data_IF_496571283680
#
_entry.id   IF_496571283680
#
_cell.length_a   1.000
_cell.length_b   1.000
_cell.length_c   1.000
_cell.angle_alpha   90.00
_cell.angle_beta   90.00
_cell.angle_gamma   90.00
#
_symmetry.space_group_name_H-M   'P 1'
#
loop_
_entity.id
_entity.type
_entity.pdbx_description
1 polymer ?
#
# COMPACT_ATOMS: atom_id res chain seq x y z
N UNK A 1 -17.24 -4.91 -13.38
CA UNK A 1 -15.87 -3.56 -12.95
C UNK A 1 -15.99 -2.83 -13.92
N UNK A 2 -17.01 -1.77 -13.99
CA UNK A 2 -16.87 -0.27 -15.43
C UNK A 2 -16.16 0.71 -15.09
N UNK A 3 -14.91 0.64 -14.91
CA UNK A 3 -13.71 1.28 -14.67
C UNK A 3 -13.00 1.18 -16.02
N UNK A 4 -13.32 2.23 -16.83
CA UNK A 4 -12.53 2.20 -18.45
C UNK A 4 -11.00 2.81 -17.68
N UNK A 5 -9.96 2.12 -18.78
CA UNK A 5 -8.61 2.38 -17.96
C UNK A 5 -8.10 4.01 -18.88
N UNK A 6 -7.27 4.04 -18.24
CA UNK A 6 -6.92 5.56 -18.81
C UNK A 6 -6.17 5.60 -19.65
N UNK A 7 -5.21 4.33 -20.13
CA UNK A 7 -4.61 4.17 -21.75
C UNK A 7 -4.91 4.18 -22.60
N UNK A 8 -6.18 3.67 -22.54
CA UNK A 8 -6.99 2.50 -23.30
C UNK A 8 -8.41 2.37 -23.75
N UNK A 9 -9.05 3.26 -22.80
CA UNK A 9 -10.42 3.79 -22.67
C UNK A 9 -11.03 2.89 -22.69
N UNK A 10 -10.81 1.42 -23.13
CA UNK A 10 -10.79 -0.17 -22.56
C UNK A 10 -11.37 -0.30 -21.16
N UNK A 11 -12.57 -1.10 -20.73
CA UNK A 11 -13.08 -1.58 -19.18
C UNK A 11 -11.69 -2.05 -18.61
N UNK A 12 -11.67 -1.67 -17.21
CA UNK A 12 -10.37 -2.73 -16.34
C UNK A 12 -11.58 -4.14 -15.78
N UNK A 13 -10.72 -5.04 -16.07
CA UNK A 13 -10.87 -6.23 -15.48
C UNK A 13 -9.98 -7.22 -14.80
N UNK A 14 -10.69 -8.20 -13.64
CA UNK A 14 -9.64 -8.72 -13.00
C UNK A 14 -9.71 -9.95 -13.18
N UNK A 15 -8.28 -9.98 -12.98
CA UNK A 15 -7.55 -11.03 -13.62
C UNK A 15 -6.78 -12.02 -13.12
N UNK A 16 -6.25 -13.22 -12.94
CA UNK A 16 -5.45 -13.84 -11.60
C UNK A 16 -4.48 -14.57 -12.34
N UNK A 17 -3.31 -14.09 -12.10
CA UNK A 17 -1.91 -14.32 -12.37
C UNK A 17 -1.16 -15.33 -11.34
N UNK A 18 0.28 -15.46 -11.65
CA UNK A 18 0.74 -16.29 -10.95
C UNK A 18 1.07 -15.64 -9.63
N UNK A 19 1.05 -14.26 -9.14
CA UNK A 19 0.95 -13.60 -7.44
C UNK A 19 -0.27 -13.76 -7.58
N UNK A 20 -1.37 -14.11 -7.80
CA UNK A 20 -2.89 -13.59 -7.33
C UNK A 20 -3.51 -12.75 -8.19
N UNK A 21 -4.94 -12.21 -7.40
CA UNK A 21 -5.79 -11.73 -8.84
C UNK A 21 -5.07 -9.93 -8.55
N UNK A 22 -5.18 -9.47 -9.89
CA UNK A 22 -5.15 -8.03 -9.89
C UNK A 22 -5.85 -7.15 -11.04
N UNK A 23 -6.05 -6.13 -11.18
CA UNK A 23 -7.01 -5.70 -11.76
C UNK A 23 -5.96 -4.98 -13.19
N UNK A 24 -6.72 -5.40 -14.58
CA UNK A 24 -5.77 -4.90 -15.83
C UNK A 24 -6.87 -4.11 -17.04
N UNK A 25 -6.57 -3.61 -18.21
CA UNK A 25 -7.24 -3.56 -19.33
C UNK A 25 -7.69 -5.34 -19.35
N UNK A 26 -8.74 -4.73 -20.15
CA UNK A 26 -8.82 -5.61 -20.72
C UNK A 26 -8.37 -6.42 -22.06
N UNK A 27 -7.61 -5.52 -22.66
CA UNK A 27 -6.91 -5.49 -23.99
C UNK A 27 -5.47 -6.05 -23.84
N UNK A 28 -5.12 -6.36 -22.42
CA UNK A 28 -3.80 -6.90 -22.24
C UNK A 28 -3.89 -8.14 -23.15
N UNK A 29 -2.45 -8.34 -23.51
CA UNK A 29 -1.23 -7.52 -24.15
C UNK A 29 -0.95 -6.63 -24.25
N UNK A 30 -1.92 -6.01 -25.55
CA UNK A 30 -1.84 -4.37 -25.90
C UNK A 30 -1.86 -3.43 -25.24
N UNK A 31 -2.41 -3.73 -24.22
CA UNK A 31 -2.88 -2.71 -22.87
C UNK A 31 -1.95 -3.18 -21.78
N UNK A 32 -0.50 -2.81 -21.38
CA UNK A 32 0.26 -3.21 -20.13
C UNK A 32 -0.37 -2.67 -18.80
N UNK A 33 -1.50 -1.76 -19.14
CA UNK A 33 -2.12 -1.21 -17.88
C UNK A 33 -2.55 -2.34 -16.70
N UNK A 34 -1.82 -1.95 -15.65
CA UNK A 34 -2.10 -2.52 -14.49
C UNK A 34 -2.78 -1.93 -13.39
N UNK A 35 -3.77 -1.84 -12.76
CA UNK A 35 -4.39 -0.57 -11.71
C UNK A 35 -3.51 -1.17 -10.01
N UNK A 36 -2.89 -0.47 -9.94
CA UNK A 36 -2.63 -0.72 -8.73
C UNK A 36 -3.14 -0.60 -7.89
N UNK A 37 -3.15 -1.30 -6.24
CA UNK A 37 -3.89 -1.20 -5.42
C UNK A 37 -3.03 0.13 -4.34
N UNK A 38 -3.52 1.26 -4.46
CA UNK A 38 -2.85 2.19 -3.54
C UNK A 38 -3.52 2.37 -2.42
N UNK A 39 -2.77 2.07 -1.03
CA UNK A 39 -3.36 2.10 0.33
C UNK A 39 -3.94 3.52 0.37
N UNK A 40 -3.60 4.66 -0.29
CA UNK A 40 -3.73 6.22 0.17
C UNK A 40 -3.18 6.41 0.95
N UNK A 41 -1.90 6.04 1.12
CA UNK A 41 -0.52 6.50 2.09
C UNK A 41 0.27 6.89 1.13
N UNK A 42 0.86 8.27 1.57
CA UNK A 42 2.13 8.48 0.95
C UNK A 42 3.17 8.28 0.97
N UNK A 43 4.25 7.79 0.55
CA UNK A 43 5.43 6.72 0.93
C UNK A 43 6.19 8.85 2.12
N UNK A 44 6.98 7.57 2.90
CA UNK A 44 7.43 8.36 3.78
C UNK A 44 8.79 8.85 3.93
N UNK A 45 9.24 7.97 2.90
CA UNK A 45 10.62 8.08 2.46
C UNK A 45 10.50 9.19 1.27
N UNK A 46 9.96 9.25 -0.03
CA UNK A 46 9.97 10.17 -0.70
C UNK A 46 8.85 11.35 -0.60
N UNK A 47 7.98 11.83 0.11
CA UNK A 47 6.65 11.84 0.26
C UNK A 47 5.87 12.48 -1.20
N UNK A 48 6.66 11.87 -2.48
CA UNK A 48 5.93 12.11 -3.71
C UNK A 48 5.65 10.86 -4.18
N UNK A 49 5.60 9.56 -3.96
CA UNK A 49 5.21 8.17 -4.26
C UNK A 49 4.29 7.98 -3.46
N UNK A 50 3.35 6.93 -3.98
CA UNK A 50 2.03 6.49 -3.41
C UNK A 50 2.34 4.69 -3.54
N UNK A 51 2.42 4.38 -1.85
CA UNK A 51 2.32 3.21 -1.51
C UNK A 51 1.28 2.26 -1.81
N UNK A 52 2.00 1.29 -2.93
CA UNK A 52 0.87 0.05 -3.17
C UNK A 52 1.44 -0.73 -2.55
N UNK A 53 -0.04 -1.78 -2.68
CA UNK A 53 -0.40 -3.28 -2.09
C UNK A 53 0.70 -3.99 -3.23
N UNK A 54 1.10 -4.95 -2.63
CA UNK A 54 2.05 -5.87 -3.96
C UNK A 54 1.99 -7.39 -3.08
N UNK A 55 2.37 -8.78 -4.01
CA UNK A 55 2.07 -9.60 -3.37
C UNK A 55 3.62 -10.60 -3.81
N UNK A 56 3.79 -11.08 -2.73
CA UNK A 56 5.35 -11.99 -2.75
C UNK A 56 5.07 -12.81 -3.41
N UNK A 57 6.50 -13.36 -3.78
CA UNK A 57 6.75 -14.99 -4.23
C UNK A 57 6.09 -15.75 -3.57
N UNK A 58 6.31 -15.63 -2.25
CA UNK A 58 5.54 -16.68 -0.78
C UNK A 58 4.00 -16.66 -0.66
N UNK A 59 3.68 -15.10 -1.31
CA UNK A 59 2.27 -15.04 -1.15
C UNK A 59 1.95 -14.07 -0.23
N UNK A 60 3.06 -13.13 0.80
CA UNK A 60 2.38 -12.70 1.65
C UNK A 60 2.28 -11.36 0.67
N UNK A 61 1.53 -10.52 1.47
CA UNK A 61 1.20 -9.55 1.02
C UNK A 61 2.55 -7.79 1.41
N UNK A 62 2.97 -7.16 0.57
CA UNK A 62 3.56 -6.34 1.15
C UNK A 62 3.65 -4.74 0.40
N UNK A 63 4.15 -3.71 1.07
CA UNK A 63 3.59 -2.43 0.29
C UNK A 63 4.91 -1.70 0.51
N UNK A 64 4.81 -1.24 -1.36
CA UNK A 64 5.93 -0.88 -1.76
C UNK A 64 5.61 -0.02 -2.52
N UNK A 65 6.79 1.40 -2.52
CA UNK A 65 6.50 2.46 -3.19
C UNK A 65 6.66 2.38 -4.93
N UNK A 66 5.66 3.15 -5.28
CA UNK A 66 5.07 3.53 -7.16
C UNK A 66 6.65 4.02 -7.77
N UNK A 67 6.96 4.29 -7.51
CA UNK A 67 8.78 5.20 -8.37
C UNK A 67 9.65 4.11 -8.12
N UNK A 68 9.45 2.73 -8.03
CA UNK A 68 10.87 1.72 -7.99
C UNK A 68 11.20 2.33 -9.80
N UNK A 69 12.41 2.61 -9.71
CA UNK A 69 13.57 2.15 -8.75
C UNK A 69 13.75 4.04 -8.36
N UNK A 70 13.42 4.53 -8.14
CA UNK A 70 13.71 5.96 -7.50
C UNK A 70 13.25 6.33 -6.00
N UNK A 71 12.72 4.81 -5.79
CA UNK A 71 12.23 4.66 -4.34
C UNK A 71 12.02 3.12 -4.28
N UNK A 72 13.13 2.57 -3.41
CA UNK A 72 13.37 1.00 -2.57
C UNK A 72 12.52 0.73 -1.53
N UNK A 73 11.07 1.71 -0.96
CA UNK A 73 10.15 1.81 0.16
C UNK A 73 9.83 0.49 0.22
N UNK A 74 9.71 -0.41 0.97
CA UNK A 74 8.94 -1.84 1.17
C UNK A 74 9.00 -2.12 3.29
N UNK A 75 7.09 -2.00 3.34
CA UNK A 75 7.07 -2.63 4.12
C UNK A 75 6.01 -3.54 4.40
N UNK A 76 6.03 -4.39 5.11
CA UNK A 76 5.48 -5.85 5.50
C UNK A 76 4.22 -5.44 6.35
N UNK A 77 3.87 -4.41 6.64
CA UNK A 77 2.52 -3.78 6.87
C UNK A 77 2.39 -2.65 6.87
N UNK A 78 1.20 -2.04 6.45
CA UNK A 78 0.58 -0.71 5.70
C UNK A 78 1.40 0.69 6.97
N UNK A 79 2.01 1.25 5.78
CA UNK A 79 2.84 2.26 6.13
C UNK A 79 2.10 2.92 6.95
N UNK A 80 2.16 4.21 8.06
CA UNK A 80 1.30 5.19 8.32
C UNK A 80 2.41 6.54 8.01
N UNK A 81 1.98 7.49 7.41
CA UNK A 81 2.89 9.09 7.18
C UNK A 81 3.07 9.36 8.59
N UNK A 82 2.96 8.88 9.87
CA UNK A 82 3.09 9.09 10.99
C UNK A 82 4.71 9.49 11.51
N UNK A 83 5.20 10.60 11.81
CA UNK A 83 6.64 10.19 12.65
C UNK A 83 6.62 9.63 14.10
N UNK A 84 7.62 9.00 14.59
CA UNK A 84 7.28 8.38 15.68
C UNK A 84 8.33 9.59 16.62
N UNK A 85 7.69 10.09 17.59
CA UNK A 85 8.14 11.20 18.30
C UNK A 85 9.27 10.63 19.42
N UNK A 86 9.13 9.24 19.77
CA UNK A 86 10.61 8.68 20.91
C UNK A 86 12.22 8.25 19.55
N UNK A 87 11.19 7.91 18.48
CA UNK A 87 12.94 7.69 17.55
C UNK A 87 12.49 8.40 16.34
N UNK A 88 12.04 9.59 15.87
CA UNK A 88 12.18 10.48 14.72
C UNK A 88 12.03 9.61 13.43
N UNK A 89 11.46 8.14 13.48
CA UNK A 89 11.44 7.28 12.39
C UNK A 89 10.28 7.77 11.72
N UNK A 90 10.57 8.20 10.44
CA UNK A 90 9.75 8.91 9.13
C UNK A 90 8.24 8.20 9.26
N UNK A 91 7.74 6.74 9.73
CA UNK A 91 6.88 5.83 9.42
C UNK A 91 6.83 5.14 10.65
N UNK A 92 5.21 4.92 11.26
CA UNK A 92 4.92 4.23 11.97
C UNK A 92 4.52 2.59 10.75
N UNK A 93 3.87 1.72 11.50
CA UNK A 93 3.06 0.24 10.66
C UNK A 93 2.13 0.42 11.24
N UNK A 94 0.94 -0.02 11.06
CA UNK A 94 -0.58 -0.09 11.19
C UNK A 94 -0.48 -2.15 11.55
N UNK A 95 -1.07 -1.95 12.75
CA UNK A 95 -1.42 -3.35 12.62
C UNK A 95 -2.94 -3.26 13.31
N UNK A 96 -3.85 -4.81 13.22
CA UNK A 96 -4.89 -5.00 13.71
C UNK A 96 -5.12 -6.10 14.36
N UNK A 97 -5.38 -5.85 16.00
CA UNK A 97 -5.59 -6.41 16.88
C UNK A 97 -7.33 -6.70 17.30
N UNK A 98 -7.49 -7.77 17.48
CA UNK A 98 -9.20 -7.87 18.23
C UNK A 98 -9.91 -6.58 18.80
N UNK A 99 -9.13 -5.47 19.12
CA UNK A 99 -9.30 -4.34 19.84
C UNK A 99 -9.37 -3.30 19.15
N UNK A 100 -8.83 -3.00 17.72
CA UNK A 100 -8.46 -2.21 16.26
C UNK A 100 -7.26 -2.20 16.26
N UNK A 101 -7.03 -1.22 15.39
CA UNK A 101 -5.82 -0.86 14.71
C UNK A 101 -4.57 -0.18 15.53
N UNK A 102 -3.90 -0.28 15.80
CA UNK A 102 -2.81 0.50 16.37
C UNK A 102 -1.32 0.50 15.48
N UNK A 103 -0.71 1.87 15.20
CA UNK A 103 0.66 2.30 14.30
C UNK A 103 1.12 1.89 15.67
N UNK A 104 1.95 1.03 15.15
CA UNK A 104 3.86 0.48 15.84
C UNK A 104 4.69 0.77 14.99
N UNK A 105 6.04 1.78 16.09
CA UNK A 105 7.07 1.72 15.43
C UNK A 105 7.88 0.48 14.55
N UNK A 106 8.57 0.53 13.48
CA UNK A 106 9.38 -0.50 12.98
C UNK A 106 10.93 -1.13 13.81
N UNK A 107 11.22 0.42 14.42
CA UNK A 107 12.50 0.32 14.70
C UNK A 107 12.86 -0.31 16.36
N UNK A 108 13.62 -1.45 16.40
CA UNK A 108 13.77 -2.63 17.29
C UNK A 108 14.05 -2.07 18.39
N UNK A 109 14.56 -0.77 18.81
CA UNK A 109 15.12 -0.36 19.70
C UNK A 109 14.06 0.82 20.17
N UNK A 110 12.58 1.40 19.63
CA UNK A 110 11.41 1.86 19.92
C UNK A 110 10.90 1.33 19.76
N UNK A 111 9.79 0.70 21.06
CA UNK A 111 8.87 0.06 20.99
C UNK A 111 7.57 1.03 21.11
N UNK A 112 7.47 2.24 20.83
CA UNK A 112 6.47 3.05 20.63
C UNK A 112 5.18 2.34 19.79
N UNK A 113 4.21 2.36 20.11
CA UNK A 113 2.93 1.82 19.90
C UNK A 113 1.38 3.06 20.53
N UNK A 114 0.31 3.33 19.48
CA UNK A 114 -0.31 4.15 19.23
C UNK A 114 -1.61 3.46 18.52
N UNK A 115 -2.96 3.84 19.51
CA UNK A 115 -4.27 3.42 18.79
C UNK A 115 -4.18 3.99 17.49
N UNK A 116 -4.91 3.86 16.34
CA UNK A 116 -4.50 4.43 15.21
C UNK A 116 -6.68 4.52 15.50
N UNK A 117 -7.35 6.06 16.16
CA UNK A 117 -8.26 5.75 15.85
C UNK A 117 -9.13 5.87 14.61
N UNK A 118 -10.11 4.46 14.41
CA UNK A 118 -10.55 4.86 12.97
C UNK A 118 -11.45 6.08 13.47
N UNK A 119 -11.18 7.42 12.94
CA UNK A 119 -12.00 8.29 12.12
C UNK A 119 -13.22 7.37 11.29
N UNK A 120 -14.42 6.84 12.33
CA UNK A 120 -15.72 6.51 11.08
C UNK A 120 -16.02 8.09 10.85
N UNK A 121 -16.01 7.69 9.77
CA UNK A 121 -16.93 9.24 8.93
C UNK A 121 -17.93 8.90 8.94
N UNK A 122 -18.73 9.28 10.03
CA UNK A 122 -20.12 9.09 10.10
C UNK A 122 -21.00 10.11 9.44
N UNK A 123 -21.67 9.39 8.57
CA UNK A 123 -22.62 9.95 7.15
C UNK A 123 -23.88 10.34 7.80
#
# INVERSE_FOLDING_TARGET
>A
LDEPCPTCGKNLVKKFGRFGEFIACSSYPTCKYVKQKTVGVKCPTCSTGDIIERRSKKGKTFYGCNRYPECDFVAWGKPVAKACPECNNPYLIEKFLKSGAFAQCPNAECKYKEALATEEVTA
#
